data_IF_705906517618
#
_entry.id   IF_705906517618
#
_cell.length_a   1.000
_cell.length_b   1.000
_cell.length_c   1.000
_cell.angle_alpha   90.00
_cell.angle_beta   90.00
_cell.angle_gamma   90.00
#
_symmetry.space_group_name_H-M   'P 1'
#
loop_
_entity.id
_entity.type
_entity.pdbx_description
1 polymer ?
#
# COMPACT_ATOMS: atom_id res chain seq x y z
N UNK A 1 -12.70 -49.98 -6.80
CA UNK A 1 -11.62 -49.24 -8.28
C UNK A 1 -12.07 -48.69 -8.58
N UNK A 2 -11.86 -47.42 -8.81
CA UNK A 2 -11.03 -46.95 -9.78
C UNK A 2 -11.55 -46.28 -10.93
N UNK A 3 -12.03 -44.83 -10.79
CA UNK A 3 -12.11 -44.16 -12.04
C UNK A 3 -12.64 -42.56 -11.35
N UNK A 4 -11.10 -41.87 -11.55
CA UNK A 4 -11.33 -40.69 -11.48
C UNK A 4 -9.78 -40.10 -11.98
N UNK A 5 -10.18 -39.24 -13.08
CA UNK A 5 -9.60 -38.47 -14.09
C UNK A 5 -8.10 -37.63 -13.63
N UNK A 6 -7.21 -37.88 -14.66
CA UNK A 6 -6.13 -37.26 -14.68
C UNK A 6 -6.31 -35.37 -14.86
N UNK A 7 -5.11 -34.79 -14.64
CA UNK A 7 -4.77 -33.63 -15.05
C UNK A 7 -5.33 -32.26 -15.18
N UNK A 8 -4.95 -32.14 -13.63
CA UNK A 8 -4.51 -30.39 -14.01
C UNK A 8 -3.03 -29.86 -13.43
N UNK A 9 -2.47 -29.84 -14.15
CA UNK A 9 -0.72 -29.88 -13.49
C UNK A 9 -0.91 -28.12 -13.09
N UNK A 10 0.06 -28.30 -12.02
CA UNK A 10 0.42 -27.16 -10.83
C UNK A 10 1.77 -26.31 -11.54
N UNK A 11 1.08 -25.60 -12.62
CA UNK A 11 2.01 -24.57 -13.70
C UNK A 11 2.71 -23.50 -12.51
N UNK A 12 3.89 -23.94 -11.92
CA UNK A 12 4.70 -22.74 -11.37
C UNK A 12 4.94 -21.57 -11.84
N UNK A 13 4.50 -20.46 -11.53
CA UNK A 13 4.71 -18.93 -11.68
C UNK A 13 6.50 -18.80 -11.46
N UNK A 14 7.01 -18.93 -12.58
CA UNK A 14 8.27 -18.61 -12.37
C UNK A 14 8.28 -17.11 -12.60
N UNK A 15 8.77 -16.32 -11.67
CA UNK A 15 8.97 -14.75 -11.37
C UNK A 15 9.47 -14.26 -12.46
N UNK A 16 8.77 -13.57 -14.07
CA UNK A 16 9.44 -12.93 -15.17
C UNK A 16 10.31 -11.52 -14.07
N UNK A 17 11.44 -11.52 -14.21
CA UNK A 17 11.55 -10.75 -13.25
C UNK A 17 11.13 -8.95 -14.39
N UNK A 18 10.42 -8.14 -13.21
CA UNK A 18 10.14 -7.00 -13.49
C UNK A 18 11.57 -5.94 -14.73
N UNK A 19 10.47 -5.61 -16.10
CA UNK A 19 11.38 -4.98 -17.33
C UNK A 19 11.16 -3.43 -16.62
N UNK A 20 12.97 -3.13 -16.58
CA UNK A 20 13.15 -1.98 -15.61
C UNK A 20 12.42 -0.78 -16.86
N UNK A 21 11.38 0.12 -16.58
CA UNK A 21 11.23 1.38 -16.96
C UNK A 21 12.01 2.46 -17.28
N UNK A 22 12.66 2.32 -18.32
CA UNK A 22 13.70 3.56 -18.56
C UNK A 22 12.37 5.15 -18.80
N UNK A 23 12.23 5.37 -18.04
CA UNK A 23 11.50 7.28 -18.32
C UNK A 23 12.29 8.46 -19.77
N UNK A 24 11.57 7.74 -20.41
CA UNK A 24 11.76 8.44 -21.70
C UNK A 24 11.18 10.31 -21.62
N UNK A 25 11.65 11.07 -21.03
CA UNK A 25 11.20 12.13 -21.10
C UNK A 25 11.32 12.82 -22.66
N UNK A 26 10.28 13.89 -22.55
CA UNK A 26 10.24 14.26 -24.04
C UNK A 26 11.16 15.81 -23.69
N UNK A 27 12.24 15.70 -23.90
CA UNK A 27 12.90 17.08 -23.88
C UNK A 27 14.05 17.19 -25.19
N UNK A 28 14.90 15.99 -25.19
CA UNK A 28 16.38 15.58 -25.83
C UNK A 28 16.11 15.36 -27.54
N UNK A 29 15.76 16.83 -27.97
CA UNK A 29 16.10 17.17 -29.18
C UNK A 29 16.93 18.37 -28.71
N UNK A 30 18.28 17.71 -29.44
CA UNK A 30 19.33 18.80 -29.29
C UNK A 30 20.32 18.98 -27.90
N UNK A 31 21.17 18.29 -27.56
CA UNK A 31 22.29 18.27 -27.73
C UNK A 31 23.45 16.71 -28.09
N UNK A 32 24.26 17.32 -29.70
CA UNK A 32 24.80 16.62 -30.31
C UNK A 32 26.46 17.03 -29.83
N UNK A 33 27.17 16.03 -28.78
CA UNK A 33 28.51 16.31 -28.30
C UNK A 33 28.93 15.99 -26.89
N UNK A 34 29.66 14.63 -27.23
CA UNK A 34 30.73 14.30 -26.34
C UNK A 34 30.60 13.19 -25.35
N UNK A 35 30.95 12.01 -26.57
CA UNK A 35 31.99 10.64 -25.57
C UNK A 35 32.45 10.88 -24.45
N UNK A 36 32.25 10.51 -23.22
CA UNK A 36 33.67 10.42 -22.12
C UNK A 36 33.64 9.25 -21.40
N UNK A 37 34.39 8.55 -21.39
CA UNK A 37 34.36 7.10 -20.68
C UNK A 37 34.52 7.62 -19.39
N UNK A 38 33.77 6.44 -18.14
CA UNK A 38 34.33 6.19 -17.02
C UNK A 38 32.66 6.18 -16.46
N UNK A 39 32.28 5.06 -16.13
CA UNK A 39 31.27 4.23 -15.90
C UNK A 39 30.96 4.70 -14.33
N UNK A 40 31.28 5.82 -13.21
CA UNK A 40 31.04 5.72 -12.04
C UNK A 40 29.75 6.41 -12.02
N UNK A 41 28.75 5.41 -11.60
CA UNK A 41 27.15 5.97 -10.95
C UNK A 41 27.59 6.48 -9.88
N UNK A 42 26.96 7.80 -10.11
CA UNK A 42 26.67 8.83 -8.91
C UNK A 42 25.93 8.27 -7.83
N UNK A 43 26.44 7.24 -6.63
CA UNK A 43 25.75 7.36 -5.49
C UNK A 43 25.13 8.91 -5.32
N UNK A 44 23.65 8.60 -5.63
CA UNK A 44 23.23 10.11 -5.27
C UNK A 44 23.09 9.89 -3.63
N UNK A 45 23.86 10.34 -2.97
CA UNK A 45 23.48 10.74 -1.82
C UNK A 45 21.95 11.67 -1.48
N UNK A 46 20.95 10.87 -1.17
CA UNK A 46 19.73 11.01 -0.91
C UNK A 46 19.65 11.57 0.43
N UNK A 47 19.95 12.89 0.64
CA UNK A 47 19.55 13.13 1.86
C UNK A 47 18.42 13.26 2.39
N UNK A 48 18.38 12.26 3.11
CA UNK A 48 16.42 11.89 3.70
C UNK A 48 16.25 13.07 4.57
N UNK A 49 15.43 14.33 4.09
CA UNK A 49 14.65 15.04 4.54
C UNK A 49 13.92 14.37 5.66
N UNK A 50 14.11 14.72 6.83
CA UNK A 50 13.06 14.10 7.91
C UNK A 50 11.85 14.06 7.59
N UNK A 51 11.18 13.43 6.49
CA UNK A 51 9.94 13.55 6.62
C UNK A 51 9.31 12.26 8.07
N UNK A 52 8.89 13.13 8.73
CA UNK A 52 8.03 12.35 9.77
C UNK A 52 6.60 11.80 9.36
N UNK A 53 7.06 10.24 9.11
CA UNK A 53 6.16 9.38 8.06
C UNK A 53 5.63 8.54 8.94
N UNK A 54 4.35 8.47 8.84
CA UNK A 54 3.23 7.48 9.31
C UNK A 54 3.15 5.97 8.25
N UNK A 55 3.91 5.16 8.52
CA UNK A 55 3.74 4.35 7.82
C UNK A 55 2.33 3.28 8.68
N UNK A 56 1.34 3.28 6.79
CA UNK A 56 -0.03 2.47 7.42
C UNK A 56 -0.23 1.26 6.63
N UNK A 57 0.12 -0.09 7.84
CA UNK A 57 0.17 -1.53 6.89
C UNK A 57 -0.73 -2.33 7.16
N UNK A 58 -0.89 -3.72 7.02
CA UNK A 58 -1.47 -4.77 7.37
C UNK A 58 -1.24 -6.02 7.19
N UNK A 59 -1.31 -6.77 8.86
CA UNK A 59 -0.91 -7.85 8.56
C UNK A 59 -2.47 -8.73 9.27
N UNK A 60 -2.88 -9.55 8.43
CA UNK A 60 -3.56 -10.43 8.70
C UNK A 60 -3.23 -12.00 8.46
N UNK A 61 -4.15 -13.02 9.25
CA UNK A 61 -4.33 -14.63 8.97
C UNK A 61 -5.60 -14.22 7.91
N UNK A 62 -5.58 -15.81 6.96
CA UNK A 62 -6.40 -15.83 5.95
C UNK A 62 -6.97 -16.63 6.51
N UNK A 63 -6.80 -17.93 7.76
CA UNK A 63 -7.63 -18.50 8.26
C UNK A 63 -6.89 -19.14 9.56
N UNK A 64 -7.87 -20.07 10.39
CA UNK A 64 -6.88 -20.45 11.45
C UNK A 64 -5.63 -21.33 11.20
N UNK A 65 -5.53 -21.88 10.37
CA UNK A 65 -4.20 -22.67 9.61
C UNK A 65 -3.43 -22.37 9.06
N UNK A 66 -3.13 -21.44 8.61
CA UNK A 66 -2.80 -20.40 7.45
C UNK A 66 -1.17 -21.00 7.66
N UNK A 67 -0.66 -21.78 6.87
CA UNK A 67 0.63 -22.26 7.08
C UNK A 67 1.56 -21.31 6.55
N UNK A 68 1.09 -20.00 5.66
CA UNK A 68 2.22 -18.93 5.40
C UNK A 68 1.74 -17.85 6.54
N UNK A 69 1.70 -18.16 7.70
CA UNK A 69 1.05 -16.66 8.48
C UNK A 69 2.35 -16.18 9.36
N UNK A 70 3.17 -17.45 9.50
CA UNK A 70 4.34 -17.25 10.23
C UNK A 70 5.54 -16.70 9.31
N UNK A 71 5.39 -16.52 8.13
CA UNK A 71 6.54 -15.64 7.26
C UNK A 71 6.22 -14.62 7.32
N UNK A 72 4.68 -14.23 6.78
CA UNK A 72 4.28 -12.96 6.73
C UNK A 72 4.51 -12.06 8.17
N UNK A 73 4.85 -12.85 9.10
CA UNK A 73 4.82 -12.17 10.75
C UNK A 73 5.88 -12.03 10.94
N UNK A 74 7.28 -12.57 10.34
CA UNK A 74 8.46 -12.73 10.46
C UNK A 74 8.61 -11.46 9.57
N UNK A 75 7.96 -11.20 8.21
CA UNK A 75 8.66 -10.23 7.77
C UNK A 75 7.82 -9.14 7.84
N UNK A 76 7.02 -8.58 8.34
CA UNK A 76 5.92 -7.51 9.34
C UNK A 76 7.10 -7.02 10.47
N UNK A 77 7.65 -7.67 11.20
CA UNK A 77 8.50 -7.68 12.01
C UNK A 77 9.77 -7.17 11.87
N UNK A 78 10.07 -7.36 10.92
CA UNK A 78 11.70 -7.54 10.06
C UNK A 78 11.32 -5.90 9.56
N UNK A 79 10.55 -6.08 8.87
CA UNK A 79 10.24 -4.10 8.08
C UNK A 79 9.97 -3.53 8.70
N UNK A 80 9.39 -3.80 10.15
CA UNK A 80 9.01 -2.43 11.36
C UNK A 80 10.28 -2.53 11.89
N UNK A 81 11.35 -3.20 12.00
CA UNK A 81 12.52 -2.91 12.76
C UNK A 81 13.65 -2.44 11.55
N UNK A 82 13.77 -2.53 10.30
CA UNK A 82 14.10 -2.20 9.21
C UNK A 82 13.73 -0.55 9.28
N UNK A 83 12.31 -0.10 9.24
CA UNK A 83 11.89 1.18 9.11
C UNK A 83 12.61 2.01 10.06
N UNK A 84 12.28 1.51 11.68
CA UNK A 84 12.51 2.39 12.11
C UNK A 84 14.29 3.32 12.31
N UNK A 85 15.28 1.73 11.63
CA UNK A 85 16.62 2.11 11.68
C UNK A 85 16.65 3.33 10.53
N UNK A 86 15.50 2.99 9.55
CA UNK A 86 15.88 3.73 8.45
C UNK A 86 15.25 5.07 8.41
N UNK A 87 14.47 5.38 8.68
CA UNK A 87 13.67 6.61 9.32
C UNK A 87 13.41 6.80 10.54
N UNK A 88 14.18 7.97 11.27
CA UNK A 88 14.46 7.83 12.71
C UNK A 88 13.12 9.00 12.75
N UNK A 89 12.11 8.74 13.87
CA UNK A 89 10.89 9.34 13.92
C UNK A 89 9.77 8.99 13.46
N UNK A 90 9.75 7.48 12.77
CA UNK A 90 8.74 7.27 12.31
C UNK A 90 8.20 6.54 12.88
N UNK A 91 6.73 5.86 12.23
CA UNK A 91 5.39 5.92 13.47
C UNK A 91 4.85 4.66 12.81
N UNK A 92 3.82 3.94 13.24
CA UNK A 92 3.27 2.68 12.80
C UNK A 92 1.86 2.82 12.76
N UNK A 93 0.31 2.92 11.79
CA UNK A 93 -0.58 2.73 12.36
C UNK A 93 -0.41 0.39 11.61
N UNK A 94 -0.69 -0.26 12.94
CA UNK A 94 -0.85 -1.51 12.11
C UNK A 94 -2.17 -1.80 12.29
N UNK A 95 -2.05 -2.78 11.43
CA UNK A 95 -3.93 -2.90 10.92
C UNK A 95 -4.43 -4.37 10.81
N UNK A 96 -4.85 -5.28 12.14
CA UNK A 96 -4.67 -6.47 11.88
C UNK A 96 -5.98 -6.72 12.09
N UNK A 97 -6.35 -8.35 11.88
CA UNK A 97 -8.11 -9.55 12.39
C UNK A 97 -7.58 -10.25 13.11
N UNK A 98 -8.91 -10.29 13.95
CA UNK A 98 -9.37 -11.28 14.94
C UNK A 98 -8.62 -12.65 14.80
N UNK A 99 -8.43 -12.90 14.15
CA UNK A 99 -7.10 -14.50 13.98
C UNK A 99 -5.75 -14.11 13.93
N UNK A 100 -5.35 -12.72 14.03
CA UNK A 100 -3.83 -12.55 14.36
C UNK A 100 -3.77 -12.93 15.83
N UNK A 101 -2.71 -14.01 16.76
CA UNK A 101 -1.95 -14.33 17.76
C UNK A 101 -2.04 -13.02 18.73
N UNK A 102 -2.24 -13.39 20.13
CA UNK A 102 -1.46 -12.78 20.76
C UNK A 102 0.10 -12.95 20.73
N UNK A 103 0.57 -13.69 20.23
CA UNK A 103 1.50 -13.97 20.68
C UNK A 103 2.37 -12.87 19.90
N UNK A 104 1.75 -12.78 18.87
CA UNK A 104 2.50 -11.96 17.57
C UNK A 104 2.71 -10.69 18.21
N UNK A 105 1.73 -10.26 19.09
CA UNK A 105 1.48 -8.89 20.09
C UNK A 105 2.64 -8.12 20.58
N UNK A 106 2.86 -9.72 21.83
CA UNK A 106 3.57 -9.67 22.34
C UNK A 106 5.38 -9.50 22.23
N UNK A 107 5.47 -9.90 20.43
CA UNK A 107 6.66 -10.48 19.74
C UNK A 107 7.26 -8.61 19.28
N UNK A 108 5.98 -8.22 18.95
CA UNK A 108 6.39 -6.72 18.25
C UNK A 108 6.65 -6.20 19.60
N UNK A 109 5.82 -6.19 20.98
CA UNK A 109 6.29 -5.19 22.25
C UNK A 109 7.46 -5.01 22.55
N UNK A 110 7.89 -6.83 22.16
CA UNK A 110 9.47 -6.96 22.71
C UNK A 110 10.58 -6.47 21.34
N UNK A 111 10.31 -6.81 20.31
CA UNK A 111 11.02 -5.86 19.30
C UNK A 111 11.29 -4.47 19.36
N UNK A 112 9.84 -3.73 20.19
CA UNK A 112 10.13 -2.23 20.04
C UNK A 112 10.47 -1.76 21.57
N UNK A 113 10.41 -3.03 22.55
CA UNK A 113 10.89 -1.89 23.42
C UNK A 113 9.96 -1.13 24.23
N UNK A 114 11.03 -0.12 24.79
CA UNK A 114 10.35 1.57 25.11
C UNK A 114 9.80 2.08 24.02
N UNK A 115 10.11 1.92 22.71
CA UNK A 115 9.59 2.28 21.38
C UNK A 115 8.67 2.18 20.78
N UNK A 116 7.63 0.98 21.84
CA UNK A 116 6.36 0.34 21.85
C UNK A 116 5.37 1.64 21.59
N UNK A 117 5.36 2.44 22.11
CA UNK A 117 4.49 3.79 21.65
C UNK A 117 4.18 4.26 20.29
N UNK A 118 5.11 3.86 19.72
CA UNK A 118 5.64 4.18 17.67
C UNK A 118 4.56 3.43 17.39
N UNK A 119 3.95 2.44 18.04
CA UNK A 119 2.82 1.14 16.82
C UNK A 119 1.40 1.75 17.47
N UNK A 120 0.63 1.84 16.86
CA UNK A 120 -0.40 1.57 16.97
C UNK A 120 -1.83 0.78 16.32
N UNK A 121 -1.94 -0.23 16.92
CA UNK A 121 -2.49 -1.21 16.83
C UNK A 121 -4.16 -1.16 16.10
N UNK A 122 -4.45 -1.40 15.17
CA UNK A 122 -6.21 -1.67 14.62
C UNK A 122 -6.23 -2.87 14.30
N UNK A 123 -7.51 -3.22 15.51
CA UNK A 123 -7.72 -4.56 15.22
C UNK A 123 -9.25 -4.63 14.68
N UNK A 124 -9.59 -5.56 13.63
CA UNK A 124 -10.70 -5.95 12.74
C UNK A 124 -11.18 -7.33 13.17
N UNK A 125 -12.34 -6.79 13.51
CA UNK A 125 -13.13 -8.29 13.70
C UNK A 125 -14.18 -8.26 12.66
N UNK A 126 -13.97 -9.77 12.02
CA UNK A 126 -14.91 -9.83 10.54
C UNK A 126 -15.77 -11.15 10.71
N UNK A 127 -16.86 -11.11 10.37
CA UNK A 127 -17.92 -12.25 10.34
C UNK A 127 -17.05 -12.84 9.07
N UNK A 128 -16.30 -13.85 9.58
CA UNK A 128 -15.81 -14.91 8.74
C UNK A 128 -16.32 -15.69 8.04
N UNK A 129 -17.72 -15.30 7.35
CA UNK A 129 -19.43 -16.36 6.77
C UNK A 129 -18.65 -16.02 5.68
N UNK A 130 -17.83 -15.18 4.70
CA UNK A 130 -18.05 -14.35 4.07
C UNK A 130 -16.59 -14.70 3.39
N UNK A 131 -16.36 -15.62 2.29
CA UNK A 131 -15.10 -16.10 1.90
C UNK A 131 -13.84 -14.58 1.67
N UNK A 132 -12.72 -14.53 1.81
CA UNK A 132 -11.70 -13.43 1.55
C UNK A 132 -12.05 -12.21 2.55
N UNK A 133 -12.52 -12.23 3.60
CA UNK A 133 -12.99 -11.24 4.29
C UNK A 133 -11.69 -10.60 4.51
N UNK A 134 -10.68 -11.20 5.40
CA UNK A 134 -9.34 -10.87 5.84
C UNK A 134 -8.52 -9.98 4.96
N UNK A 135 -9.28 -10.00 3.62
CA UNK A 135 -8.58 -8.73 2.47
C UNK A 135 -9.21 -7.38 2.64
N UNK A 136 -10.07 -7.48 3.49
CA UNK A 136 -10.57 -5.76 3.93
C UNK A 136 -9.81 -5.56 5.02
N UNK A 137 -8.91 -6.23 5.95
CA UNK A 137 -7.66 -5.54 6.49
C UNK A 137 -6.64 -4.67 5.72
N UNK A 138 -6.39 -4.87 4.21
CA UNK A 138 -5.49 -4.60 3.47
C UNK A 138 -6.26 -3.38 2.94
N UNK A 139 -7.73 -3.31 2.61
CA UNK A 139 -8.15 -2.17 2.38
C UNK A 139 -7.77 -1.22 3.93
N UNK A 140 -7.97 -1.24 4.82
CA UNK A 140 -8.17 -0.47 6.21
C UNK A 140 -7.08 0.47 6.68
N UNK A 141 -6.16 -0.16 6.14
CA UNK A 141 -4.87 0.65 5.82
C UNK A 141 -4.98 2.01 5.43
N UNK A 142 -5.94 1.80 4.10
CA UNK A 142 -5.77 3.36 3.41
C UNK A 142 -6.81 4.88 4.39
N UNK A 143 -7.32 4.00 5.82
CA UNK A 143 -8.26 4.99 6.01
C UNK A 143 -6.80 6.10 7.14
N UNK A 144 -5.57 5.68 6.81
CA UNK A 144 -5.05 6.37 7.44
C UNK A 144 -4.57 7.85 6.90
N UNK A 145 -4.44 7.55 5.78
CA UNK A 145 -4.25 8.79 4.70
C UNK A 145 -5.19 9.94 4.51
N UNK A 146 -5.97 9.74 5.27
CA UNK A 146 -7.01 11.19 5.40
C UNK A 146 -7.94 11.18 7.11
N UNK A 147 -7.88 9.80 7.79
CA UNK A 147 -8.57 9.79 9.06
C UNK A 147 -6.94 10.45 9.99
N UNK A 148 -5.84 10.54 9.65
CA UNK A 148 -5.03 10.76 10.30
C UNK A 148 -4.71 12.40 10.72
N UNK A 149 -4.77 12.93 11.43
CA UNK A 149 -4.75 14.17 12.44
C UNK A 149 -3.41 14.50 12.61
N UNK A 150 -2.56 14.01 12.92
CA UNK A 150 -0.57 14.06 12.89
C UNK A 150 -0.22 14.74 11.85
N UNK A 151 0.95 15.34 12.41
CA UNK A 151 1.98 16.48 11.72
C UNK A 151 2.75 15.17 10.06
N UNK A 152 2.15 13.65 9.93
CA UNK A 152 3.21 13.05 9.48
C UNK A 152 2.76 12.87 8.26
N UNK A 153 2.93 12.78 7.22
CA UNK A 153 2.97 12.55 5.96
C UNK A 153 2.64 10.32 6.02
N UNK A 154 1.31 10.59 5.73
CA UNK A 154 1.18 8.94 5.72
C UNK A 154 1.97 8.23 4.40
N UNK A 155 2.23 7.17 4.95
CA UNK A 155 2.94 6.03 3.85
C UNK A 155 2.21 4.74 4.02
N UNK A 156 1.06 4.65 3.43
CA UNK A 156 0.64 3.24 2.94
C UNK A 156 1.63 2.17 1.79
N UNK A 157 1.54 0.67 2.51
CA UNK A 157 2.61 0.56 0.93
C UNK A 157 1.97 -1.04 1.90
N UNK A 158 2.71 -2.09 0.85
CA UNK A 158 2.96 -3.39 0.94
C UNK A 158 4.39 -3.26 2.12
N UNK A 159 4.22 -4.12 2.59
CA UNK A 159 5.30 -5.36 3.56
C UNK A 159 6.57 -5.04 2.72
N UNK A 160 7.76 -4.78 2.53
CA UNK A 160 8.65 -4.69 2.03
C UNK A 160 9.77 -5.49 2.07
N UNK A 161 10.48 -6.40 1.48
CA UNK A 161 12.06 -6.72 1.70
C UNK A 161 13.23 -6.26 2.08
N UNK A 162 12.90 -5.24 0.55
CA UNK A 162 14.14 -4.33 0.18
C UNK A 162 13.38 -2.91 0.91
N UNK A 163 14.35 -2.62 2.20
CA UNK A 163 14.17 -1.08 3.13
C UNK A 163 14.72 -0.25 1.71
N UNK A 164 15.54 -0.54 1.22
CA UNK A 164 16.33 0.61 0.78
C UNK A 164 15.73 1.37 -0.26
N UNK A 165 15.32 0.18 -1.37
CA UNK A 165 14.41 0.23 -2.99
C UNK A 165 13.58 0.82 -2.32
N UNK A 166 12.26 0.75 -1.18
CA UNK A 166 11.12 1.24 -0.45
C UNK A 166 11.29 3.01 -0.37
N UNK A 167 12.35 3.15 0.32
CA UNK A 167 12.87 4.53 0.66
C UNK A 167 13.59 5.05 -0.80
N UNK A 168 14.16 4.68 -1.41
CA UNK A 168 14.62 5.63 -2.43
C UNK A 168 12.74 5.91 -3.27
N UNK A 169 11.96 4.84 -3.50
CA UNK A 169 10.99 4.74 -3.87
C UNK A 169 10.22 6.17 -2.94
N UNK A 170 10.00 6.43 -1.91
CA UNK A 170 9.35 7.25 -1.40
C UNK A 170 9.81 9.07 -1.52
N UNK A 171 11.38 8.94 -1.53
CA UNK A 171 11.91 9.73 -1.53
C UNK A 171 11.53 10.37 -3.03
N UNK A 172 11.81 9.52 -3.99
CA UNK A 172 11.45 10.13 -5.19
C UNK A 172 9.99 10.58 -5.34
N UNK A 173 9.27 9.58 -4.40
CA UNK A 173 7.76 10.42 -5.46
C UNK A 173 7.66 11.55 -4.35
N UNK A 174 8.05 11.67 -2.96
CA UNK A 174 7.73 13.07 -2.54
C UNK A 174 8.47 14.18 -3.18
N UNK A 175 9.45 13.96 -3.37
CA UNK A 175 10.24 15.15 -4.53
C UNK A 175 8.86 15.11 -6.00
N UNK A 176 7.99 14.14 -6.67
CA UNK A 176 7.35 14.59 -7.49
C UNK A 176 6.40 15.26 -6.88
N UNK A 177 6.00 14.80 -5.87
CA UNK A 177 5.22 15.74 -5.52
C UNK A 177 5.08 16.82 -4.54
N UNK A 178 6.15 17.01 -4.73
CA UNK A 178 6.54 18.59 -4.35
C UNK A 178 6.73 19.47 -5.57
N UNK A 179 7.18 18.69 -6.72
CA UNK A 179 7.71 19.81 -7.78
C UNK A 179 6.40 19.81 -8.55
N UNK A 180 5.14 18.98 -8.34
CA UNK A 180 3.64 19.13 -9.08
C UNK A 180 2.87 19.85 -7.90
N UNK A 181 3.03 20.13 -7.27
CA UNK A 181 2.18 20.57 -6.10
C UNK A 181 0.99 20.01 -5.84
N UNK A 182 1.64 18.42 -5.96
CA UNK A 182 0.56 17.34 -5.41
C UNK A 182 0.48 16.93 -3.72
N UNK A 183 -0.76 16.85 -3.31
CA UNK A 183 -0.79 15.99 -1.82
C UNK A 183 -0.54 14.49 -2.17
N UNK A 184 -1.30 14.29 -2.46
CA UNK A 184 -1.46 12.21 -2.80
C UNK A 184 -0.11 12.21 -4.02
N UNK A 185 0.51 11.03 -3.59
CA UNK A 185 1.32 10.35 -4.71
C UNK A 185 1.16 8.98 -4.41
N UNK A 186 1.02 8.04 -6.21
CA UNK A 186 0.54 6.47 -5.88
C UNK A 186 1.25 6.02 -6.93
N UNK A 187 1.54 4.89 -6.68
CA UNK A 187 2.20 4.00 -7.61
C UNK A 187 0.84 2.89 -8.29
N UNK A 188 0.97 3.26 -9.41
CA UNK A 188 -0.38 2.80 -9.93
C UNK A 188 -0.11 1.66 -11.74
N UNK A 189 -0.91 0.79 -11.82
CA UNK A 189 -1.00 -0.08 -13.07
C UNK A 189 -2.61 0.23 -13.57
N UNK A 190 -2.05 0.94 -15.03
CA UNK A 190 -3.99 0.96 -15.68
C UNK A 190 -4.33 -0.46 -15.58
N UNK A 191 -5.82 -0.14 -15.31
CA UNK A 191 -6.05 -1.24 -15.60
C UNK A 191 -7.16 -1.48 -17.06
N UNK A 192 -6.57 -2.65 -17.83
CA UNK A 192 -7.59 -2.66 -18.92
C UNK A 192 -9.19 -3.45 -19.25
N UNK A 193 -9.75 -3.27 -17.87
CA UNK A 193 -10.86 -4.02 -18.20
C UNK A 193 -12.14 -3.20 -17.83
N UNK A 194 -12.66 -2.70 -18.29
CA UNK A 194 -14.28 -2.23 -18.21
C UNK A 194 -15.48 -2.46 -17.13
N UNK A 195 -14.93 -4.15 -16.55
CA UNK A 195 -15.86 -4.40 -15.47
C UNK A 195 -14.41 -5.47 -14.35
N UNK A 196 -13.55 -4.60 -13.50
CA UNK A 196 -12.97 -5.32 -12.39
C UNK A 196 -14.12 -5.25 -11.69
N UNK A 197 -14.51 -6.69 -11.58
CA UNK A 197 -14.91 -7.57 -10.08
C UNK A 197 -15.83 -8.63 -10.64
N UNK A 198 -15.11 -10.13 -10.44
CA UNK A 198 -16.61 -11.50 -10.54
C UNK A 198 -17.39 -10.75 -9.55
N UNK A 199 -18.39 -10.47 -9.84
CA UNK A 199 -20.09 -10.05 -9.36
C UNK A 199 -19.95 -8.45 -8.35
N UNK A 200 -19.10 -7.42 -8.16
CA UNK A 200 -19.67 -6.65 -7.69
C UNK A 200 -19.45 -5.55 -8.34
N UNK A 201 -20.42 -4.40 -8.41
CA UNK A 201 -19.94 -3.53 -9.55
C UNK A 201 -19.57 -2.08 -8.55
N UNK A 202 -18.22 -1.60 -8.78
CA UNK A 202 -18.09 -0.47 -8.22
C UNK A 202 -18.50 0.91 -8.59
N UNK A 203 -18.83 1.78 -8.70
CA UNK A 203 -19.89 2.49 -8.64
C UNK A 203 -19.31 3.70 -9.77
N UNK A 204 -18.10 3.34 -10.74
CA UNK A 204 -16.87 3.90 -11.44
C UNK A 204 -16.79 3.11 -12.67
N UNK A 205 -16.57 3.90 -13.94
CA UNK A 205 -16.10 3.34 -14.75
C UNK A 205 -14.90 3.98 -15.53
N UNK A 206 -13.66 3.43 -15.61
CA UNK A 206 -12.30 3.47 -15.75
C UNK A 206 -11.84 4.31 -14.37
N UNK A 207 -11.12 3.14 -14.29
CA UNK A 207 -10.29 3.20 -12.50
C UNK A 207 -9.00 2.97 -12.98
N UNK A 208 -8.57 3.23 -11.68
CA UNK A 208 -6.61 2.76 -11.53
C UNK A 208 -6.62 1.81 -10.99
N UNK A 209 -6.05 0.57 -11.08
CA UNK A 209 -5.89 -0.11 -9.79
C UNK A 209 -4.55 0.97 -9.16
N UNK A 210 -4.41 0.82 -7.71
CA UNK A 210 -3.43 1.50 -7.23
C UNK A 210 -2.61 -0.01 -7.07
N UNK A 211 -1.53 0.02 -7.47
CA UNK A 211 -0.27 -0.96 -6.94
C UNK A 211 -0.10 -0.72 -5.42
N UNK A 212 -0.71 -1.57 -4.80
CA UNK A 212 -0.58 -1.92 -3.57
C UNK A 212 0.83 -1.67 -3.11
N UNK A 213 2.23 -1.47 -3.72
CA UNK A 213 3.41 -1.00 -3.67
C UNK A 213 3.48 0.42 -3.01
N UNK A 214 3.38 1.73 -2.89
CA UNK A 214 3.12 2.77 -2.39
C UNK A 214 2.31 3.94 -2.33
N UNK A 215 1.76 4.18 -1.54
CA UNK A 215 1.02 5.63 -1.48
C UNK A 215 1.33 6.28 -0.44
N UNK A 216 1.42 7.45 -0.87
CA UNK A 216 1.76 8.85 0.03
C UNK A 216 0.81 10.02 0.22
N UNK A 217 0.39 10.18 1.42
CA UNK A 217 -0.60 11.46 1.54
C UNK A 217 0.49 12.53 2.30
N UNK A 218 0.52 13.46 2.27
CA UNK A 218 1.11 14.93 2.58
C UNK A 218 0.36 15.35 4.25
N UNK A 219 1.19 15.52 4.72
CA UNK A 219 0.77 16.04 6.03
C UNK A 219 -0.96 17.12 6.13
N UNK A 220 -1.91 17.07 7.47
CA UNK A 220 -2.09 16.80 7.46
C UNK A 220 -3.68 17.95 7.51
N UNK A 221 -3.23 19.36 6.61
CA UNK A 221 -4.06 20.74 7.42
C UNK A 221 -4.27 20.82 5.90
N UNK A 222 -4.37 20.32 4.68
CA UNK A 222 -4.52 20.40 3.29
C UNK A 222 -6.01 20.07 2.66
N UNK A 223 -6.55 20.75 1.78
CA UNK A 223 -7.65 20.60 1.29
C UNK A 223 -8.41 19.11 0.90
N UNK A 224 -7.13 18.15 0.28
CA UNK A 224 -7.29 17.17 -0.14
C UNK A 224 -7.70 16.32 1.53
N UNK A 225 -7.36 16.30 2.57
CA UNK A 225 -8.00 14.89 3.40
C UNK A 225 -8.89 16.16 4.30
N UNK A 226 -9.32 16.98 3.85
CA UNK A 226 -10.77 17.62 4.29
C UNK A 226 -12.10 17.00 3.52
N UNK A 227 -11.47 17.22 2.10
CA UNK A 227 -12.41 16.83 1.05
C UNK A 227 -12.77 15.32 1.01
N UNK A 228 -11.51 14.55 1.68
CA UNK A 228 -11.94 12.93 1.45
C UNK A 228 -13.09 12.71 2.77
N UNK A 229 -12.57 13.75 4.39
CA UNK A 229 -13.40 13.24 4.92
C UNK A 229 -14.46 13.93 4.97
N UNK A 230 -15.08 14.40 4.21
CA UNK A 230 -16.82 15.07 4.02
C UNK A 230 -17.15 13.85 3.51
N UNK A 231 -17.00 12.99 2.99
CA UNK A 231 -17.52 12.06 2.40
C UNK A 231 -17.49 10.54 3.42
N UNK A 232 -17.01 10.70 4.90
CA UNK A 232 -17.56 10.25 5.73
C UNK A 232 -16.19 9.59 5.91
N UNK A 233 -16.74 8.28 6.97
CA UNK A 233 -15.59 7.28 7.14
C UNK A 233 -15.37 6.21 6.33
N UNK A 234 -13.47 5.77 5.70
CA UNK A 234 -13.66 4.75 4.82
C UNK A 234 -14.28 3.23 5.03
N UNK A 235 -14.00 3.31 6.76
CA UNK A 235 -14.31 1.65 6.76
C UNK A 235 -16.02 1.60 6.45
N UNK A 236 -16.72 2.73 6.35
CA UNK A 236 -18.29 2.63 6.57
C UNK A 236 -18.77 2.39 5.03
N UNK A 237 -17.38 3.40 4.60
CA UNK A 237 -18.08 3.30 2.54
C UNK A 237 -17.55 2.07 1.89
N UNK A 238 -16.11 1.56 2.86
CA UNK A 238 -16.15 0.14 2.38
C UNK A 238 -17.47 -1.14 3.02
N UNK A 239 -17.55 -1.00 3.99
CA UNK A 239 -18.92 -2.16 4.48
C UNK A 239 -19.99 -1.25 3.55
N UNK A 240 -20.38 -0.10 3.25
CA UNK A 240 -21.08 0.01 2.38
C UNK A 240 -21.37 -1.20 0.91
N UNK A 241 -20.43 -0.69 0.23
CA UNK A 241 -20.00 -1.02 -0.89
C UNK A 241 -19.87 -3.09 -0.96
N UNK A 242 -19.30 -3.46 -0.35
CA UNK A 242 -19.30 -4.98 0.09
C UNK A 242 -20.51 -5.62 0.78
N UNK A 243 -21.45 -4.99 1.18
CA UNK A 243 -22.27 -5.52 2.02
C UNK A 243 -23.33 -6.39 1.43
N UNK A 244 -23.44 -6.63 0.10
CA UNK A 244 -24.21 -7.64 -0.87
C UNK A 244 -23.25 -8.70 -1.20
N UNK A 245 -21.83 -8.38 -1.58
CA UNK A 245 -20.79 -9.65 -1.96
C UNK A 245 -20.83 -10.47 -1.35
N UNK A 246 -21.34 -11.48 -1.96
CA UNK A 246 -20.89 -13.21 -1.08
C UNK A 246 -19.49 -13.51 -1.23
N UNK A 247 -18.59 -12.52 -1.95
CA UNK A 247 -16.98 -13.09 -1.97
C UNK A 247 -16.26 -11.89 -1.96
N UNK A 248 -15.25 -11.76 -0.96
CA UNK A 248 -14.16 -10.66 -0.75
C UNK A 248 -12.97 -10.92 -1.59
N UNK A 249 -13.04 -10.27 -3.24
CA UNK A 249 -11.34 -10.81 -3.97
C UNK A 249 -10.05 -10.51 -3.29
N UNK A 250 -9.19 -10.85 -3.98
CA UNK A 250 -7.99 -10.13 -3.73
C UNK A 250 -7.89 -8.50 -4.31
N UNK A 251 -7.38 -7.71 -3.95
CA UNK A 251 -6.85 -6.51 -4.62
C UNK A 251 -8.29 -5.23 -4.61
N UNK A 252 -9.18 -6.42 -3.75
CA UNK A 252 -10.13 -5.82 -3.03
C UNK A 252 -9.43 -3.60 -2.94
N UNK A 253 -8.97 -3.73 -1.90
CA UNK A 253 -8.31 -2.38 -1.04
C UNK A 253 -7.89 -1.61 -2.26
N UNK A 254 -7.21 -1.93 -3.54
CA UNK A 254 -6.95 -0.80 -4.49
C UNK A 254 -7.96 -0.45 -4.98
N UNK A 255 -9.32 -1.14 -5.17
CA UNK A 255 -10.56 -0.83 -5.87
C UNK A 255 -11.58 0.03 -5.08
N UNK A 256 -11.24 -0.21 -3.30
CA UNK A 256 -11.66 0.66 -2.39
C UNK A 256 -11.53 2.27 -2.35
N UNK A 257 -9.96 1.93 -2.38
CA UNK A 257 -9.13 3.30 -2.64
C UNK A 257 -9.33 4.25 -3.72
N UNK A 258 -9.46 3.41 -4.98
CA UNK A 258 -9.89 4.69 -5.79
C UNK A 258 -10.56 5.10 -6.38
N UNK A 259 -12.24 4.34 -5.57
CA UNK A 259 -13.41 4.39 -5.81
C UNK A 259 -13.63 5.45 -4.94
N UNK A 260 -13.23 5.31 -4.00
CA UNK A 260 -13.00 6.36 -2.84
C UNK A 260 -12.75 7.77 -2.56
N UNK A 261 -11.21 7.68 -3.75
CA UNK A 261 -10.60 8.75 -4.17
C UNK A 261 -11.57 9.63 -5.44
N UNK A 262 -11.81 8.81 -6.01
CA UNK A 262 -12.92 9.41 -7.61
C UNK A 262 -13.67 10.02 -6.57
N UNK A 263 -14.99 9.22 -5.96
CA UNK A 263 -15.95 9.96 -5.41
C UNK A 263 -15.99 11.08 -4.40
N UNK A 264 -14.36 10.87 -3.73
CA UNK A 264 -13.90 12.62 -3.00
C UNK A 264 -13.55 13.35 -3.57
N UNK A 265 -13.66 13.62 -5.23
CA UNK A 265 -13.08 14.38 -5.98
C UNK A 265 -11.37 14.87 -5.28
N UNK A 266 -10.67 14.09 -5.07
CA UNK A 266 -9.43 14.35 -4.44
C UNK A 266 -8.30 13.71 -5.76
N UNK A 267 -9.07 12.56 -6.29
CA UNK A 267 -8.02 11.81 -7.34
C UNK A 267 -7.89 13.01 -8.19
N UNK A 268 -8.66 13.84 -9.37
CA UNK A 268 -7.70 14.32 -10.27
C UNK A 268 -7.17 15.74 -9.78
N UNK A 269 -7.62 16.10 -8.59
CA UNK A 269 -6.97 17.66 -8.13
C UNK A 269 -5.77 17.42 -7.45
N UNK A 270 -5.71 16.55 -6.95
CA UNK A 270 -4.44 16.14 -5.66
C UNK A 270 -3.47 14.98 -5.73
N UNK A 271 -4.16 14.18 -6.60
CA UNK A 271 -3.03 12.93 -6.80
C UNK A 271 -2.21 13.32 -7.97
N UNK A 272 -1.17 12.36 -7.73
CA UNK A 272 -0.17 12.17 -9.12
C UNK A 272 0.05 10.51 -8.80
N UNK A 273 -0.18 9.97 -10.04
CA UNK A 273 0.27 8.28 -10.12
C UNK A 273 1.38 8.34 -10.99
N UNK A 274 2.20 7.07 -10.51
CA UNK A 274 3.54 7.05 -11.28
C UNK A 274 3.44 5.38 -11.64
#
# INVERSE_FOLDING_TARGET
STGSLNDIGIGGATSKPSKFFSIKTKSDRDVSGAESKTGKVRSISVKFRSANLLFSVALFKAGRESPRYQFYENSALDFINQCLMKFPGCSFHLHINDLVPKETLLRLERLLGDESYKVKIHRYNFKHSKAGTCWLVNAMRYRAMWEHDGPETVCVCDIHDDIDLLAQQICMMLSCMDRLGRDIGMTHWESDDDECLSSVALPLRGHFHVDGGICLWKKGDGTARKMAREKGSFKNYCASIVHESTVIPRGIDEMLVDAFLAASDVRERYAMFL
#
